data_IF_639533691012
#
_entry.id   IF_639533691012
#
_cell.length_a   1.000
_cell.length_b   1.000
_cell.length_c   1.000
_cell.angle_alpha   90.00
_cell.angle_beta   90.00
_cell.angle_gamma   90.00
#
_symmetry.space_group_name_H-M   'P 1'
#
loop_
_entity.id
_entity.type
_entity.pdbx_description
1 polymer ?
#
# COMPACT_ATOMS: atom_id res chain seq x y z
N UNK A 1 10.72 24.16 7.91
CA UNK A 1 10.82 23.07 8.10
C UNK A 1 10.21 22.57 9.64
N UNK A 2 9.51 21.79 10.08
CA UNK A 2 9.16 21.72 11.14
C UNK A 2 9.33 20.90 12.10
N UNK A 3 10.99 21.15 12.44
CA UNK A 3 12.01 20.28 13.39
C UNK A 3 12.35 19.33 13.25
N UNK A 4 11.71 18.77 12.16
CA UNK A 4 12.09 16.73 12.02
C UNK A 4 13.32 16.84 11.09
N UNK A 5 14.36 16.04 11.13
CA UNK A 5 15.40 15.79 11.00
C UNK A 5 15.15 14.95 9.54
N UNK A 6 15.86 15.35 8.54
CA UNK A 6 15.60 14.99 7.29
C UNK A 6 15.72 13.56 6.70
N UNK A 7 16.38 12.52 7.98
CA UNK A 7 16.94 11.46 8.01
C UNK A 7 16.03 10.44 8.44
N UNK A 8 15.02 11.47 9.25
CA UNK A 8 13.48 10.83 9.40
C UNK A 8 12.58 10.55 8.53
N UNK A 9 12.60 11.31 7.74
CA UNK A 9 11.48 11.72 6.34
C UNK A 9 11.59 10.52 5.26
N UNK A 10 10.91 10.20 5.01
CA UNK A 10 10.41 8.97 3.82
C UNK A 10 9.51 9.37 3.07
N UNK A 11 10.19 9.69 1.70
CA UNK A 11 8.93 9.71 0.31
C UNK A 11 8.93 8.16 -0.05
N UNK A 12 7.23 7.51 0.25
CA UNK A 12 7.21 6.83 0.09
C UNK A 12 5.78 5.94 -0.97
N UNK A 13 5.94 5.72 -1.45
CA UNK A 13 5.13 4.80 -2.53
C UNK A 13 4.90 3.25 -2.56
N UNK A 14 4.08 2.33 -3.23
CA UNK A 14 4.27 0.75 -3.44
C UNK A 14 5.08 0.66 -4.33
N UNK A 15 5.39 1.20 -5.46
CA UNK A 15 6.04 1.10 -6.61
C UNK A 15 7.18 2.00 -6.76
N UNK A 16 8.27 1.37 -6.84
CA UNK A 16 9.61 2.05 -7.11
C UNK A 16 9.95 3.36 -8.79
N UNK A 17 8.93 2.44 -9.83
CA UNK A 17 8.92 3.41 -10.98
C UNK A 17 8.24 4.65 -10.83
N UNK A 18 7.02 4.28 -9.98
CA UNK A 18 6.08 5.30 -9.96
C UNK A 18 7.09 6.74 -9.19
N UNK A 19 7.72 6.72 -7.88
CA UNK A 19 8.28 7.00 -7.33
C UNK A 19 9.56 8.01 -8.26
N UNK A 20 10.00 7.47 -8.90
CA UNK A 20 11.11 7.65 -10.04
C UNK A 20 10.30 8.04 -11.43
N UNK A 21 9.62 8.05 -11.93
CA UNK A 21 8.95 9.20 -13.14
C UNK A 21 7.90 10.46 -12.63
N UNK A 22 7.53 10.13 -11.07
CA UNK A 22 7.31 11.46 -10.38
C UNK A 22 8.14 12.95 -10.15
N UNK A 23 9.83 12.11 -9.98
CA UNK A 23 10.58 12.71 -9.78
C UNK A 23 11.42 13.00 -8.51
N UNK A 24 10.47 11.83 -7.84
CA UNK A 24 10.50 12.11 -6.00
C UNK A 24 12.20 11.36 -6.01
N UNK A 25 12.76 10.86 -6.67
CA UNK A 25 13.93 10.47 -6.21
C UNK A 25 14.89 11.59 -7.10
N UNK A 26 15.03 12.25 -7.29
CA UNK A 26 15.57 13.66 -7.37
C UNK A 26 15.76 14.81 -6.59
N UNK A 27 14.05 14.89 -6.04
CA UNK A 27 13.71 15.25 -4.77
C UNK A 27 14.38 15.60 -3.51
N UNK A 28 14.35 13.68 -3.25
CA UNK A 28 14.78 13.08 -1.75
C UNK A 28 16.46 13.76 -1.84
N UNK A 29 16.72 13.62 -3.10
CA UNK A 29 18.31 13.65 -2.66
C UNK A 29 18.69 15.33 -3.02
N UNK A 30 18.03 16.02 -3.28
CA UNK A 30 17.74 17.87 -2.21
C UNK A 30 17.98 17.97 -1.28
N UNK A 31 17.13 17.14 -1.15
CA UNK A 31 16.17 17.23 0.38
C UNK A 31 16.75 16.56 1.19
N UNK A 32 17.90 15.96 0.88
CA UNK A 32 18.52 14.90 1.75
C UNK A 32 17.29 13.93 2.56
N UNK A 33 16.21 13.48 2.14
CA UNK A 33 15.47 12.26 3.07
C UNK A 33 15.40 10.91 2.15
N UNK A 34 14.98 10.11 2.60
CA UNK A 34 14.80 8.59 2.25
C UNK A 34 13.82 8.77 1.36
N UNK A 35 14.19 7.52 0.14
CA UNK A 35 12.92 7.45 -0.88
C UNK A 35 12.65 5.78 -0.25
N UNK A 36 11.68 5.05 -0.71
CA UNK A 36 11.65 3.35 -0.38
C UNK A 36 9.86 3.38 -1.04
N UNK A 37 10.15 2.09 -1.53
CA UNK A 37 9.11 2.06 -2.36
C UNK A 37 8.65 0.25 -1.41
N UNK A 38 7.58 -0.36 -0.97
CA UNK A 38 6.98 -1.01 -0.54
C UNK A 38 7.66 -2.45 -1.11
N UNK A 39 7.55 -2.90 -2.71
CA UNK A 39 7.93 -3.90 -3.14
C UNK A 39 9.25 -3.75 -3.91
N UNK A 40 9.88 -2.93 -2.93
CA UNK A 40 11.63 -3.12 -2.48
C UNK A 40 11.67 -3.94 -1.43
N UNK A 41 11.08 -2.93 -0.17
CA UNK A 41 11.30 -3.69 1.27
C UNK A 41 10.59 -4.47 1.54
N UNK A 42 9.65 -5.19 1.19
CA UNK A 42 9.28 -6.22 1.00
C UNK A 42 7.95 -5.90 2.01
N UNK A 43 7.13 -7.39 2.37
CA UNK A 43 5.77 -7.23 3.02
C UNK A 43 6.24 -8.05 4.58
N UNK A 44 5.33 -7.78 5.56
CA UNK A 44 5.01 -8.43 6.67
C UNK A 44 4.44 -9.51 6.91
N UNK A 45 4.95 -10.73 6.96
CA UNK A 45 4.90 -11.83 6.80
C UNK A 45 2.91 -12.20 8.07
N UNK A 46 3.49 -11.32 9.04
CA UNK A 46 2.70 -11.65 9.97
C UNK A 46 1.64 -10.87 10.23
N UNK A 47 1.76 -9.49 9.29
CA UNK A 47 0.72 -8.54 9.48
C UNK A 47 0.06 -8.55 7.93
N UNK A 48 -1.23 -8.80 8.11
CA UNK A 48 -1.66 -8.99 6.64
C UNK A 48 -3.63 -9.01 6.58
N UNK A 49 -4.11 -8.61 5.71
CA UNK A 49 -5.62 -8.41 5.07
C UNK A 49 -6.12 -9.75 5.05
N UNK A 50 -6.74 -10.52 5.73
CA UNK A 50 -7.62 -11.88 5.32
C UNK A 50 -8.93 -11.80 5.22
N UNK A 51 -8.91 -12.10 3.81
CA UNK A 51 -10.14 -11.83 3.28
C UNK A 51 -10.69 -13.29 2.21
N UNK A 52 -11.74 -13.94 2.17
CA UNK A 52 -12.22 -15.34 1.66
C UNK A 52 -11.82 -14.86 0.31
N UNK A 53 -11.53 -15.57 -0.55
CA UNK A 53 -11.44 -15.15 -2.39
C UNK A 53 -12.77 -16.06 -2.53
N UNK A 54 -13.50 -14.93 -3.22
CA UNK A 54 -14.83 -15.51 -3.69
C UNK A 54 -14.67 -15.45 -5.40
N UNK A 55 -14.45 -16.66 -5.70
CA UNK A 55 -14.55 -17.00 -7.02
C UNK A 55 -13.35 -17.85 -7.08
N UNK A 56 -12.23 -17.12 -8.60
CA UNK A 56 -11.30 -18.28 -9.20
C UNK A 56 -10.10 -16.74 -9.30
N UNK A 57 -9.17 -17.83 -8.35
CA UNK A 57 -7.58 -17.06 -8.30
C UNK A 57 -7.56 -15.72 -9.23
N UNK A 58 -7.39 -14.72 -8.81
CA UNK A 58 -6.85 -13.47 -9.91
C UNK A 58 -5.43 -13.39 -10.04
N UNK A 59 -4.87 -12.92 -11.18
CA UNK A 59 -3.40 -12.85 -11.86
C UNK A 59 -2.60 -12.15 -10.34
N UNK A 60 -3.03 -11.43 -9.35
CA UNK A 60 -2.07 -11.27 -8.55
C UNK A 60 -2.20 -12.36 -7.21
N UNK A 61 -2.87 -12.80 -6.93
CA UNK A 61 -2.95 -14.41 -6.40
C UNK A 61 -1.65 -15.02 -7.01
N UNK A 62 -1.88 -15.13 -8.40
CA UNK A 62 -0.84 -16.51 -8.49
C UNK A 62 1.00 -15.40 -8.87
N UNK A 63 0.86 -14.29 -8.87
CA UNK A 63 1.76 -13.60 -9.25
C UNK A 63 3.01 -13.69 -8.20
N UNK A 64 2.37 -13.50 -6.81
CA UNK A 64 2.96 -13.86 -5.65
C UNK A 64 3.29 -14.93 -5.34
N UNK A 65 3.15 -16.20 -5.88
CA UNK A 65 3.80 -17.50 -5.76
C UNK A 65 3.34 -18.12 -4.07
N UNK A 66 2.16 -17.38 -3.44
CA UNK A 66 2.15 -18.03 -1.85
C UNK A 66 1.19 -19.07 -1.93
N UNK A 67 1.73 -20.69 -1.94
CA UNK A 67 1.48 -21.75 -1.71
C UNK A 67 1.20 -22.22 -0.58
N UNK A 68 -0.14 -23.13 -0.22
CA UNK A 68 -0.41 -23.63 0.60
C UNK A 68 -2.08 -22.70 1.24
N UNK A 69 -2.19 -23.31 2.27
CA UNK A 69 -3.61 -22.63 3.28
C UNK A 69 -3.57 -21.04 3.23
N UNK A 70 -4.50 -20.38 2.56
CA UNK A 70 -4.28 -18.99 2.55
C UNK A 70 -4.35 -18.48 1.35
N UNK A 71 -4.04 -19.06 0.15
CA UNK A 71 -3.36 -18.59 -0.93
C UNK A 71 -4.95 -17.50 -1.47
N UNK A 72 -4.80 -16.76 -2.28
CA UNK A 72 -5.41 -15.91 -2.53
C UNK A 72 -6.13 -15.04 -1.58
N UNK A 73 -5.76 -15.12 -0.11
CA UNK A 73 -6.79 -15.04 1.16
C UNK A 73 -6.44 -13.61 1.94
N UNK A 74 -4.81 -13.79 1.34
CA UNK A 74 -3.89 -13.00 2.32
C UNK A 74 -3.40 -11.94 1.62
N UNK A 75 -3.78 -10.18 2.12
CA UNK A 75 -2.95 -9.45 1.61
C UNK A 75 -2.13 -8.71 2.62
N UNK A 76 -0.53 -8.94 2.43
CA UNK A 76 -0.21 -8.99 3.49
C UNK A 76 0.43 -7.39 3.46
N UNK A 77 0.74 -6.78 4.78
CA UNK A 77 1.08 -5.03 4.84
C UNK A 77 2.45 -4.86 4.85
N UNK A 78 2.71 -3.77 4.11
CA UNK A 78 4.10 -3.47 3.80
C UNK A 78 4.88 -2.96 5.06
N UNK A 79 6.36 -3.77 5.35
CA UNK A 79 7.12 -3.67 6.37
C UNK A 79 7.53 -1.74 6.60
N UNK A 80 7.34 -1.23 5.81
CA UNK A 80 7.71 0.45 5.98
C UNK A 80 6.64 0.80 7.03
N UNK A 81 5.24 0.24 6.74
CA UNK A 81 4.10 0.93 7.57
C UNK A 81 4.06 0.26 9.16
N UNK A 82 4.41 -0.77 8.86
CA UNK A 82 4.20 -1.73 10.08
C UNK A 82 5.33 -1.91 11.46
N UNK A 83 6.51 -1.05 10.83
CA UNK A 83 7.97 -1.18 11.22
C UNK A 83 8.53 -0.38 11.38
N UNK A 84 8.68 0.16 10.64
CA UNK A 84 9.88 1.79 10.20
C UNK A 84 9.03 3.30 10.42
N UNK A 85 7.56 3.29 9.51
CA UNK A 85 6.86 4.52 10.35
C UNK A 85 6.05 4.84 11.62
N UNK A 86 6.33 6.00 12.05
CA UNK A 86 5.67 6.29 13.03
C UNK A 86 4.40 6.99 12.84
N UNK A 87 4.10 7.70 11.65
CA UNK A 87 3.36 8.91 11.34
C UNK A 87 3.28 8.70 9.79
N UNK A 88 2.31 9.13 9.17
CA UNK A 88 2.18 9.27 8.17
C UNK A 88 1.17 10.19 7.48
N UNK A 89 1.92 11.42 6.69
CA UNK A 89 1.14 12.16 6.12
C UNK A 89 0.99 11.43 4.63
N UNK A 90 -0.25 11.61 4.35
CA UNK A 90 -0.92 10.87 2.67
C UNK A 90 -1.38 12.15 1.83
N UNK A 91 -0.12 11.97 0.62
CA UNK A 91 -0.87 13.61 -0.42
C UNK A 91 -1.09 12.48 -1.37
N UNK A 92 -2.44 11.89 -1.80
CA UNK A 92 -3.01 11.57 -2.82
C UNK A 92 -4.09 12.16 -3.82
N UNK A 93 -3.87 12.18 -4.46
CA UNK A 93 -5.06 12.84 -5.33
C UNK A 93 -5.93 12.63 -5.37
N UNK A 94 -7.23 13.12 -5.29
CA UNK A 94 -8.63 12.65 -5.28
C UNK A 94 -8.91 12.62 -7.14
N UNK A 95 -9.43 11.38 -7.07
CA UNK A 95 -9.66 10.87 -8.96
C UNK A 95 -10.85 10.07 -8.67
N UNK A 96 -11.16 10.50 -9.85
CA UNK A 96 -12.54 9.34 -10.28
C UNK A 96 -11.92 7.61 -10.42
N UNK A 97 -13.01 6.87 -10.02
CA UNK A 97 -12.97 4.89 -10.17
C UNK A 97 -14.00 4.98 -10.52
N UNK A 98 -14.40 4.39 -11.50
CA UNK A 98 -15.74 3.22 -11.74
C UNK A 98 -16.07 2.57 -10.68
N UNK A 99 -15.27 1.57 -9.98
CA UNK A 99 -15.68 0.96 -8.75
C UNK A 99 -15.64 1.44 -7.52
N UNK A 100 -14.44 2.47 -7.33
CA UNK A 100 -14.70 3.22 -5.60
C UNK A 100 -15.48 4.29 -6.09
N UNK A 101 -16.26 4.98 -7.01
CA UNK A 101 -16.43 6.32 -7.04
C UNK A 101 -15.67 7.86 -6.92
N UNK A 102 -14.95 7.62 -6.12
CA UNK A 102 -13.79 8.50 -5.74
C UNK A 102 -12.87 8.10 -4.74
N UNK A 103 -11.85 7.97 -5.30
CA UNK A 103 -9.93 7.45 -4.55
C UNK A 103 -9.79 8.87 -4.14
N UNK A 104 -9.52 8.76 -2.80
CA UNK A 104 -8.81 9.58 -2.39
C UNK A 104 -7.75 9.29 -1.16
N UNK A 105 -7.84 10.13 0.18
CA UNK A 105 -6.51 9.40 0.73
C UNK A 105 -6.80 7.53 1.63
N UNK A 106 -7.93 7.99 2.19
CA UNK A 106 -8.22 6.76 2.44
C UNK A 106 -8.10 5.47 2.18
N UNK A 107 -8.33 5.22 0.29
CA UNK A 107 -8.01 4.71 -0.91
C UNK A 107 -6.63 4.24 -0.84
N UNK A 108 -5.76 5.49 -1.23
CA UNK A 108 -4.45 5.39 -1.73
C UNK A 108 -3.19 5.06 -0.52
N UNK A 109 -3.61 5.12 0.56
CA UNK A 109 -3.03 4.56 1.96
C UNK A 109 -3.18 2.89 2.14
N UNK A 110 -3.92 2.87 1.69
CA UNK A 110 -4.90 1.39 2.26
C UNK A 110 -4.51 0.53 0.92
N UNK A 111 -4.53 0.89 -0.10
CA UNK A 111 -4.40 0.06 -1.32
C UNK A 111 -2.46 0.08 -1.46
N UNK A 112 -2.02 1.28 -1.13
CA UNK A 112 -0.58 1.18 -1.22
C UNK A 112 -0.10 0.60 -0.27
N UNK A 113 -0.57 0.32 1.27
CA UNK A 113 0.13 -0.36 2.17
C UNK A 113 -0.52 -1.93 2.05
N UNK A 114 -0.83 -2.61 1.05
CA UNK A 114 -0.92 -4.13 1.05
C UNK A 114 -0.29 -4.51 -0.40
N UNK A 115 0.28 -6.00 -0.37
CA UNK A 115 1.23 -6.51 -1.70
C UNK A 115 0.04 -6.84 -2.95
N UNK A 116 -1.33 -7.36 -2.28
CA UNK A 116 -2.51 -7.54 -3.02
C UNK A 116 -3.69 -6.89 -2.91
N UNK A 117 -4.34 -5.68 -4.13
CA UNK A 117 -5.08 -5.60 -3.70
C UNK A 117 -5.93 -5.98 -4.90
N UNK A 118 -5.59 -6.53 -5.62
CA UNK A 118 -6.60 -7.03 -7.37
C UNK A 118 -7.54 -8.11 -7.00
N UNK A 119 -7.94 -8.70 -5.80
CA UNK A 119 -9.28 -9.80 -4.89
C UNK A 119 -10.24 -8.89 -4.38
N UNK A 120 -10.21 -7.55 -4.37
CA UNK A 120 -10.79 -6.67 -3.82
C UNK A 120 -11.23 -5.47 -4.46
N UNK A 121 -10.34 -5.26 -5.42
CA UNK A 121 -10.24 -3.50 -6.19
C UNK A 121 -11.35 -3.89 -7.24
N UNK A 122 -11.75 -4.26 -7.61
CA UNK A 122 -12.37 -4.47 -9.10
C UNK A 122 -14.06 -5.19 -8.36
N UNK A 123 -14.01 -4.64 -6.88
CA UNK A 123 -15.36 -5.18 -6.69
C UNK A 123 -16.12 -4.36 -5.66
N UNK A 124 -16.96 -3.15 -6.16
CA UNK A 124 -17.03 -2.07 -5.12
C UNK A 124 -17.57 -2.39 -3.53
N UNK A 125 -18.65 -3.65 -3.81
CA UNK A 125 -18.94 -3.79 -2.34
C UNK A 125 -17.76 -4.60 -1.52
N UNK A 126 -16.88 -5.16 -2.06
CA UNK A 126 -15.64 -5.48 -1.62
C UNK A 126 -14.34 -4.19 -1.05
N UNK A 127 -14.42 -3.60 -1.54
CA UNK A 127 -13.82 -2.68 -1.46
C UNK A 127 -13.93 -1.44 -0.98
N UNK A 128 -15.12 -1.73 -0.54
CA UNK A 128 -15.95 -0.65 0.70
C UNK A 128 -15.45 -1.00 2.20
N UNK A 129 -15.56 -2.31 1.88
CA UNK A 129 -14.95 -2.98 3.22
C UNK A 129 -13.67 -3.16 3.66
N UNK A 130 -12.97 -3.92 2.58
CA UNK A 130 -11.69 -3.76 2.33
C UNK A 130 -10.41 -2.29 3.10
N UNK A 131 -11.04 -1.69 2.24
CA UNK A 131 -10.56 0.14 2.43
C UNK A 131 -10.20 0.45 3.67
N UNK A 132 -11.75 0.27 4.75
CA UNK A 132 -11.10 1.08 5.96
C UNK A 132 -10.46 -0.05 6.84
N UNK A 133 -10.95 -1.58 6.48
CA UNK A 133 -10.00 -2.48 7.70
C UNK A 133 -8.71 -2.31 7.16
N UNK A 134 -8.27 -2.58 6.30
CA UNK A 134 -6.79 -2.50 5.82
C UNK A 134 -6.44 -1.08 6.37
N UNK A 135 -7.14 0.08 5.96
CA UNK A 135 -6.43 1.27 7.23
C UNK A 135 -6.30 1.03 8.67
N UNK A 136 -7.36 0.54 8.94
CA UNK A 136 -7.13 -0.02 10.11
C UNK A 136 -5.90 -0.71 11.05
N UNK A 137 -5.64 -1.93 10.10
CA UNK A 137 -4.40 -2.38 10.16
C UNK A 137 -2.82 -1.72 10.07
N UNK A 138 -2.74 -0.72 9.04
CA UNK A 138 -2.06 0.36 8.83
C UNK A 138 -1.50 1.18 9.96
N UNK A 139 -2.36 1.78 10.77
CA UNK A 139 -2.73 2.52 11.79
C UNK A 139 -2.28 2.47 13.10
N UNK A 140 -2.29 0.54 13.14
CA UNK A 140 -1.69 0.27 14.28
C UNK A 140 -0.35 0.65 14.98
#
# INVERSE_FOLDING_TARGET
AAGMPSQQIIIWDKEEADLREAGFMTLAAQLGVRVAASTKTGFNPTNFYDTPLIGNLVFGDLEFEKKGDGIGRKSFVAKLVTSEMTKIINITPLLNSNEAGVCGNLYGLALGSVDNSLRFENDPGRLAQAVPEIYALASC
#
